data_IF_978466675991
#
_entry.id   IF_978466675991
#
_cell.length_a   1.000
_cell.length_b   1.000
_cell.length_c   1.000
_cell.angle_alpha   90.00
_cell.angle_beta   90.00
_cell.angle_gamma   90.00
#
_symmetry.space_group_name_H-M   'P 1'
#
loop_
_entity.id
_entity.type
_entity.pdbx_description
1 polymer ?
#
# COMPACT_ATOMS: atom_id res chain seq x y z
N UNK A 1 22.55 18.68 -8.06
CA UNK A 1 22.90 18.10 -6.88
C UNK A 1 23.08 16.24 -6.36
N UNK A 2 24.27 15.82 -6.66
CA UNK A 2 24.41 14.37 -6.39
C UNK A 2 23.65 14.10 -4.69
N UNK A 3 22.32 13.47 -5.14
CA UNK A 3 20.95 13.01 -3.92
C UNK A 3 21.92 11.27 -3.86
N UNK A 4 22.56 11.18 -2.52
CA UNK A 4 22.33 10.21 -1.49
C UNK A 4 21.28 9.84 -1.53
N UNK A 5 20.94 8.22 -1.53
CA UNK A 5 19.60 8.29 -0.97
C UNK A 5 20.26 6.88 0.15
N UNK A 6 19.28 6.68 1.23
CA UNK A 6 19.68 5.59 2.07
C UNK A 6 18.55 5.08 2.59
N UNK A 7 18.45 3.77 2.48
CA UNK A 7 17.01 3.03 2.77
C UNK A 7 17.07 2.79 4.51
N UNK A 8 15.68 2.43 4.60
CA UNK A 8 15.59 2.03 6.08
C UNK A 8 13.85 1.36 6.53
N UNK A 9 14.12 0.54 7.39
CA UNK A 9 12.68 -0.37 7.25
C UNK A 9 11.83 0.36 8.91
N UNK A 10 10.91 0.66 8.60
CA UNK A 10 9.70 0.79 9.92
C UNK A 10 9.59 -0.16 10.77
N UNK A 11 9.46 -0.94 10.23
CA UNK A 11 8.90 -2.40 11.12
C UNK A 11 9.66 -3.19 11.81
N UNK A 12 9.65 -3.31 12.62
CA UNK A 12 10.95 -4.00 13.77
C UNK A 12 10.41 -5.70 13.38
N UNK A 13 9.46 -5.99 13.42
CA UNK A 13 9.07 -7.35 12.87
C UNK A 13 9.58 -7.24 11.91
N UNK A 14 9.77 -6.83 10.93
CA UNK A 14 10.23 -7.45 9.28
C UNK A 14 12.15 -6.89 9.26
N UNK A 15 12.27 -6.21 10.67
CA UNK A 15 13.81 -5.84 10.27
C UNK A 15 14.33 -7.23 10.98
N UNK A 16 13.97 -7.66 11.54
CA UNK A 16 14.31 -9.12 12.86
C UNK A 16 13.71 -10.17 11.53
N UNK A 17 12.90 -10.23 11.36
CA UNK A 17 13.04 -11.68 10.08
C UNK A 17 14.11 -11.56 8.86
N UNK A 18 14.56 -10.50 8.43
CA UNK A 18 15.12 -10.41 7.26
C UNK A 18 16.61 -10.40 8.29
N UNK A 19 17.01 -10.06 9.27
CA UNK A 19 17.98 -10.45 10.12
C UNK A 19 18.15 -11.84 10.32
N UNK A 20 16.96 -12.54 10.67
CA UNK A 20 17.53 -13.88 10.99
C UNK A 20 17.38 -15.01 10.23
N UNK A 21 16.66 -14.69 9.25
CA UNK A 21 16.45 -15.59 7.96
C UNK A 21 17.32 -15.58 6.44
N UNK A 22 17.68 -14.05 6.37
CA UNK A 22 18.68 -13.81 5.10
C UNK A 22 19.90 -12.99 5.65
N UNK A 23 20.11 -13.16 6.75
CA UNK A 23 21.23 -12.20 7.47
C UNK A 23 21.33 -11.05 7.12
N UNK A 24 20.47 -9.89 6.63
CA UNK A 24 20.13 -8.84 6.65
C UNK A 24 20.09 -8.13 7.80
N UNK A 25 21.11 -6.93 7.83
CA UNK A 25 21.00 -6.33 9.34
C UNK A 25 20.19 -4.81 8.59
N UNK A 26 19.00 -4.72 8.35
CA UNK A 26 17.74 -3.80 7.78
C UNK A 26 18.29 -2.27 8.90
N UNK A 27 18.69 -1.33 8.75
CA UNK A 27 18.35 0.03 9.50
C UNK A 27 16.92 0.43 9.96
N UNK A 28 16.98 0.85 11.17
CA UNK A 28 15.72 1.80 11.50
C UNK A 28 15.69 3.34 11.24
N UNK A 29 14.62 3.87 10.90
CA UNK A 29 14.65 5.54 10.61
C UNK A 29 15.72 6.07 11.27
N UNK A 30 15.71 5.38 12.80
CA UNK A 30 16.99 6.52 13.78
C UNK A 30 18.10 6.00 13.38
N UNK A 31 18.30 4.77 13.17
CA UNK A 31 19.69 4.67 12.80
C UNK A 31 19.98 5.03 11.36
N UNK A 32 19.57 4.93 10.17
CA UNK A 32 19.81 5.46 8.55
C UNK A 32 19.78 7.23 9.00
N UNK A 33 19.08 8.03 10.10
CA UNK A 33 19.21 8.90 10.17
C UNK A 33 20.64 9.49 11.21
N UNK A 34 20.87 8.82 12.09
CA UNK A 34 22.31 8.93 12.32
C UNK A 34 23.63 8.70 11.77
N UNK A 35 23.38 7.80 10.59
CA UNK A 35 24.16 7.79 9.63
C UNK A 35 24.54 8.48 8.51
N UNK A 36 23.59 9.22 8.63
CA UNK A 36 23.86 10.48 7.43
C UNK A 36 23.73 11.61 8.13
N UNK A 37 23.70 11.72 9.73
CA UNK A 37 24.10 12.69 10.52
C UNK A 37 25.96 12.49 10.66
N UNK A 38 26.50 11.56 10.83
CA UNK A 38 27.96 10.88 10.65
C UNK A 38 28.65 11.31 9.35
N UNK A 39 28.15 11.13 8.66
CA UNK A 39 28.97 11.43 7.03
C UNK A 39 28.55 12.90 6.91
N UNK A 40 27.80 13.83 7.91
CA UNK A 40 27.95 15.02 7.46
C UNK A 40 26.94 15.57 6.29
N UNK A 41 25.87 14.76 6.29
CA UNK A 41 24.85 15.13 5.64
C UNK A 41 23.64 16.25 6.15
N UNK A 42 23.44 17.87 5.78
CA UNK A 42 22.48 18.78 6.46
C UNK A 42 21.25 19.18 6.19
N UNK A 43 20.96 18.34 4.99
CA UNK A 43 19.27 18.63 4.40
C UNK A 43 19.26 17.05 4.03
N UNK A 44 18.17 16.76 4.51
CA UNK A 44 17.35 15.35 4.67
C UNK A 44 15.90 15.37 3.64
N UNK A 45 15.35 15.36 3.08
CA UNK A 45 14.07 15.02 2.63
C UNK A 45 14.10 13.28 2.79
N UNK A 46 12.97 13.19 3.63
CA UNK A 46 12.37 11.43 4.26
C UNK A 46 11.03 10.99 3.32
N UNK A 47 11.31 10.12 2.19
CA UNK A 47 9.93 9.42 1.57
C UNK A 47 9.72 8.01 2.14
N UNK A 48 8.29 8.15 2.80
CA UNK A 48 7.56 7.35 3.44
C UNK A 48 7.25 6.31 2.39
N UNK A 49 7.25 5.31 2.36
CA UNK A 49 6.42 4.35 1.37
C UNK A 49 5.58 3.89 1.85
N UNK A 50 4.56 4.02 2.98
CA UNK A 50 3.96 3.68 3.69
C UNK A 50 2.39 4.37 2.93
N UNK A 51 1.41 3.05 2.37
CA UNK A 51 0.29 3.67 1.68
C UNK A 51 -0.57 4.62 2.64
N UNK A 52 -0.85 4.23 4.12
CA UNK A 52 -1.44 5.33 4.77
C UNK A 52 -0.73 5.72 6.21
N UNK A 53 -1.72 6.52 6.81
CA UNK A 53 -1.16 7.43 7.37
C UNK A 53 -1.34 6.77 9.32
N UNK A 54 -0.76 5.62 9.26
CA UNK A 54 -0.87 3.83 10.01
C UNK A 54 -0.06 4.30 11.31
N UNK A 55 0.32 3.52 12.06
CA UNK A 55 0.83 3.45 13.40
C UNK A 55 2.36 3.83 12.95
N UNK A 56 3.35 2.64 11.81
CA UNK A 56 4.26 2.69 11.35
C UNK A 56 4.68 4.10 10.70
N UNK A 57 3.43 4.95 9.90
CA UNK A 57 4.56 6.26 9.35
C UNK A 57 4.08 7.20 10.57
N UNK A 58 3.23 7.21 11.52
CA UNK A 58 3.71 7.90 12.75
C UNK A 58 4.74 7.54 13.83
N UNK A 59 5.43 6.32 13.63
CA UNK A 59 6.61 6.40 14.32
C UNK A 59 7.84 6.49 13.51
N UNK A 60 7.54 6.55 12.41
CA UNK A 60 8.43 7.43 11.07
C UNK A 60 8.30 9.00 11.13
N UNK A 61 7.54 9.36 11.81
CA UNK A 61 7.55 10.78 11.64
C UNK A 61 8.05 11.29 13.35
N UNK A 62 8.08 10.51 14.19
CA UNK A 62 8.40 10.61 15.79
C UNK A 62 10.13 10.42 15.39
N UNK A 63 10.61 9.52 14.76
CA UNK A 63 12.14 9.23 14.41
C UNK A 63 12.84 10.32 14.30
N UNK A 64 11.97 11.00 13.01
CA UNK A 64 12.10 12.51 12.20
C UNK A 64 12.63 13.62 13.67
N UNK A 65 11.38 13.28 14.00
CA UNK A 65 11.52 14.85 15.07
C UNK A 65 11.80 14.61 16.04
N UNK A 66 12.60 13.62 16.55
CA UNK A 66 13.63 13.05 17.56
C UNK A 66 15.39 13.62 17.48
N UNK A 67 15.04 13.30 15.64
CA UNK A 67 16.26 14.14 14.88
C UNK A 67 16.38 15.01 14.67
N UNK A 68 15.61 15.95 14.65
CA UNK A 68 15.42 17.26 13.57
C UNK A 68 16.10 18.43 13.99
N UNK A 69 17.16 18.14 15.46
CA UNK A 69 17.94 19.26 15.67
C UNK A 69 19.46 18.78 15.33
N UNK A 70 19.63 17.41 14.20
CA UNK A 70 20.38 16.91 13.82
C UNK A 70 21.31 17.64 12.52
N UNK A 71 20.04 18.17 11.85
CA UNK A 71 20.17 18.38 10.38
C UNK A 71 19.54 20.22 10.78
N UNK A 72 20.52 20.24 9.93
CA UNK A 72 19.41 21.97 9.15
C UNK A 72 18.62 22.14 8.71
N UNK A 73 18.12 21.16 7.88
CA UNK A 73 16.81 20.79 7.29
C UNK A 73 16.39 19.85 7.36
N UNK A 74 15.16 19.33 8.02
CA UNK A 74 14.86 17.45 7.74
C UNK A 74 13.43 17.74 7.44
N UNK A 75 13.16 17.44 6.34
CA UNK A 75 11.51 17.20 5.96
C UNK A 75 10.71 15.98 5.87
N UNK A 76 9.50 15.77 5.57
CA UNK A 76 9.01 14.28 5.68
C UNK A 76 7.98 14.41 4.89
N UNK A 77 8.14 14.16 3.30
CA UNK A 77 6.74 14.18 2.93
C UNK A 77 5.54 12.82 2.98
N UNK A 78 4.50 13.39 2.23
CA UNK A 78 3.29 12.78 3.18
C UNK A 78 3.46 10.87 2.80
N UNK A 79 2.74 10.30 3.55
CA UNK A 79 1.93 8.82 2.95
C UNK A 79 1.07 8.90 1.61
N UNK A 80 1.29 7.59 1.01
CA UNK A 80 0.61 7.56 -0.42
C UNK A 80 -0.77 8.24 -0.24
N UNK A 81 -1.83 8.08 1.15
CA UNK A 81 -2.51 8.41 0.93
C UNK A 81 -2.72 9.23 2.52
N UNK A 82 -2.37 10.46 2.25
CA UNK A 82 -2.87 11.42 3.33
C UNK A 82 -3.83 12.48 3.52
N UNK A 83 -3.89 12.93 2.11
CA UNK A 83 -4.67 14.32 1.95
C UNK A 83 -5.82 13.38 0.60
N UNK A 84 -6.75 14.45 0.29
CA UNK A 84 -8.32 14.38 0.11
C UNK A 84 -7.74 13.67 -1.67
N UNK A 85 -6.75 14.67 -2.53
CA UNK A 85 -6.86 14.93 -3.45
C UNK A 85 -5.96 13.63 -3.75
N UNK A 86 -5.04 12.89 -2.97
CA UNK A 86 -4.01 11.52 -3.40
C UNK A 86 -5.22 10.33 -3.09
N UNK A 87 -6.00 10.63 -2.64
CA UNK A 87 -7.28 9.45 -2.94
C UNK A 87 -7.64 9.54 -4.91
N UNK A 88 -7.80 10.68 -5.31
CA UNK A 88 -8.05 10.26 -6.69
C UNK A 88 -6.78 10.12 -7.52
N UNK A 89 -5.48 10.99 -7.09
CA UNK A 89 -4.34 10.70 -7.98
C UNK A 89 -3.77 8.80 -7.94
N UNK A 90 -3.81 8.68 -6.86
CA UNK A 90 -3.89 6.91 -6.76
C UNK A 90 -4.76 6.61 -7.67
N UNK A 91 -6.06 6.62 -7.11
CA UNK A 91 -7.40 5.91 -8.22
C UNK A 91 -7.06 6.08 -9.37
N UNK A 92 -6.60 6.93 -10.36
CA UNK A 92 -6.58 7.14 -11.87
C UNK A 92 -5.36 6.74 -11.93
N UNK A 93 -3.82 6.46 -11.29
CA UNK A 93 -3.04 5.96 -11.37
C UNK A 93 -2.90 4.53 -11.16
N UNK A 94 -4.03 3.98 -10.27
CA UNK A 94 -3.39 2.45 -10.45
C UNK A 94 -4.98 2.08 -11.70
N UNK A 95 -6.16 2.67 -11.74
CA UNK A 95 -6.67 2.85 -13.30
C UNK A 95 -6.10 2.61 -14.40
N UNK A 96 -5.17 3.55 -14.93
CA UNK A 96 -4.74 3.80 -15.90
C UNK A 96 -3.73 2.79 -16.09
N UNK A 97 -3.07 2.00 -14.99
CA UNK A 97 -2.23 1.01 -14.95
C UNK A 97 -3.11 -0.62 -15.24
N UNK A 98 -4.06 -0.83 -14.62
CA UNK A 98 -4.32 -1.36 -14.61
C UNK A 98 -5.69 -2.62 -15.82
N UNK A 99 -6.54 -1.04 -16.28
CA UNK A 99 -7.39 -1.77 -16.88
C UNK A 99 -7.52 -2.35 -17.91
N UNK A 100 -5.96 -2.35 -18.81
CA UNK A 100 -5.86 -3.06 -19.93
C UNK A 100 -5.68 -4.57 -19.92
N UNK A 101 -5.45 -5.07 -18.55
CA UNK A 101 -5.59 -6.09 -17.72
C UNK A 101 -6.80 -6.78 -17.20
N UNK A 102 -7.40 -6.16 -16.11
CA UNK A 102 -8.75 -6.47 -16.00
C UNK A 102 -10.17 -6.43 -16.54
N UNK A 103 -9.79 -5.28 -17.95
CA UNK A 103 -11.00 -5.52 -19.10
C UNK A 103 -12.06 -5.68 -18.52
N UNK A 104 -13.17 -6.39 -18.51
CA UNK A 104 -14.73 -6.03 -17.96
C UNK A 104 -14.80 -6.80 -16.61
N UNK A 105 -13.81 -7.48 -15.94
CA UNK A 105 -13.85 -8.35 -15.06
C UNK A 105 -13.73 -7.29 -13.53
N UNK A 106 -15.10 -7.71 -12.43
CA UNK A 106 -15.14 -7.21 -11.11
C UNK A 106 -13.49 -7.10 -10.99
N UNK A 107 -12.55 -6.07 -10.12
CA UNK A 107 -11.63 -5.89 -9.41
C UNK A 107 -11.93 -5.53 -7.96
N UNK A 108 -10.98 -6.58 -7.48
CA UNK A 108 -10.75 -6.74 -5.72
C UNK A 108 -9.22 -6.45 -5.21
N UNK A 109 -9.14 -5.48 -4.60
CA UNK A 109 -7.88 -5.48 -4.24
C UNK A 109 -7.95 -5.87 -2.55
N UNK A 110 -7.38 -6.46 -2.41
CA UNK A 110 -6.15 -6.70 -0.74
C UNK A 110 -5.33 -5.92 -0.47
N UNK A 111 -6.19 -5.24 0.46
CA UNK A 111 -5.21 -4.38 1.45
C UNK A 111 -4.96 -5.43 2.62
N UNK A 112 -3.58 -5.04 3.27
CA UNK A 112 -3.31 -5.27 4.68
C UNK A 112 -4.54 -4.72 5.69
N UNK A 113 -4.63 -4.30 5.79
CA UNK A 113 -5.53 -3.51 7.08
C UNK A 113 -5.15 -2.94 8.33
N UNK A 114 -5.60 -2.55 8.87
CA UNK A 114 -5.04 -2.14 10.50
C UNK A 114 -6.26 -2.12 11.59
N UNK A 115 -6.30 -2.35 12.87
CA UNK A 115 -6.71 -2.11 14.02
C UNK A 115 -6.67 -0.28 14.26
N UNK A 116 -6.03 0.27 13.79
CA UNK A 116 -5.84 1.77 13.55
C UNK A 116 -6.99 2.94 13.02
N UNK A 117 -7.08 3.43 13.46
CA UNK A 117 -8.26 4.21 13.00
C UNK A 117 -8.19 4.64 11.29
N UNK A 118 -6.70 4.62 10.59
CA UNK A 118 -6.22 4.48 9.65
C UNK A 118 -6.89 3.48 8.72
N UNK A 119 -7.21 2.39 8.93
CA UNK A 119 -8.06 1.75 8.02
C UNK A 119 -9.30 1.84 7.39
N UNK A 120 -9.64 2.94 8.18
CA UNK A 120 -10.61 3.95 7.15
C UNK A 120 -10.24 4.34 5.64
N UNK A 121 -9.11 4.78 5.58
CA UNK A 121 -8.46 4.83 3.98
C UNK A 121 -8.84 3.88 3.25
N UNK A 122 -8.92 2.44 3.22
CA UNK A 122 -9.32 1.56 2.27
C UNK A 122 -10.53 2.04 1.67
N UNK A 123 -11.69 2.31 2.68
CA UNK A 123 -13.12 2.63 2.58
C UNK A 123 -13.01 3.94 1.29
N UNK A 124 -12.16 4.80 1.77
CA UNK A 124 -12.28 6.03 1.20
C UNK A 124 -11.58 5.55 -0.05
N UNK A 125 -10.98 5.26 -0.45
CA UNK A 125 -9.34 4.74 -1.56
C UNK A 125 -10.99 4.38 -2.71
N UNK A 126 -11.48 2.74 -1.47
CA UNK A 126 -12.69 2.03 -2.77
C UNK A 126 -13.58 3.18 -3.19
N UNK A 127 -14.37 4.09 -2.54
CA UNK A 127 -15.21 4.82 -3.02
C UNK A 127 -14.20 6.15 -3.95
N UNK A 128 -13.21 6.94 -3.77
CA UNK A 128 -12.50 7.39 -4.88
C UNK A 128 -12.06 6.81 -6.26
N UNK A 129 -12.16 5.00 -6.30
CA UNK A 129 -11.84 4.36 -7.53
C UNK A 129 -13.12 4.23 -8.09
N UNK A 130 -14.52 3.97 -7.46
CA UNK A 130 -15.29 3.61 -7.93
C UNK A 130 -16.34 4.94 -8.10
N UNK A 131 -15.60 6.31 -7.98
CA UNK A 131 -15.90 7.76 -8.24
C UNK A 131 -15.66 8.27 -9.57
N UNK A 132 -13.69 8.21 -9.37
CA UNK A 132 -13.13 7.98 -10.56
C UNK A 132 -13.43 7.18 -12.09
N UNK A 133 -13.72 6.13 -11.91
CA UNK A 133 -13.90 5.12 -13.04
C UNK A 133 -15.26 4.22 -12.59
N UNK A 134 -16.33 4.07 -13.99
CA UNK A 134 -17.15 3.30 -13.98
C UNK A 134 -17.29 1.76 -13.75
N UNK A 135 -16.61 1.28 -12.84
CA UNK A 135 -15.75 0.28 -13.17
C UNK A 135 -16.51 -0.80 -11.54
N UNK A 136 -17.10 -1.91 -11.40
CA UNK A 136 -16.82 -2.29 -9.94
C UNK A 136 -15.66 -2.66 -9.35
N UNK A 137 -15.51 -1.70 -8.78
CA UNK A 137 -14.22 -2.21 -8.11
C UNK A 137 -14.56 -1.93 -6.09
N UNK A 138 -13.54 -2.95 -5.43
CA UNK A 138 -13.95 -3.33 -3.96
C UNK A 138 -12.71 -3.29 -3.28
N UNK A 139 -12.54 -3.51 -2.27
CA UNK A 139 -11.67 -2.76 -1.47
C UNK A 139 -11.63 -4.07 -0.51
N UNK A 140 -11.24 -4.63 0.21
CA UNK A 140 -10.58 -5.98 1.41
C UNK A 140 -9.73 -5.85 2.14
N UNK A 141 -9.51 -6.27 3.45
CA UNK A 141 -8.24 -5.76 3.75
C UNK A 141 -8.24 -7.50 4.75
N UNK A 142 -6.84 -7.83 5.06
CA UNK A 142 -6.55 -9.02 5.83
C UNK A 142 -6.97 -9.06 7.29
N UNK A 143 -6.23 -7.95 7.90
CA UNK A 143 -6.55 -7.11 9.37
C UNK A 143 -7.43 -5.98 9.69
N UNK A 144 -7.75 -5.33 8.64
CA UNK A 144 -8.65 -4.52 9.06
C UNK A 144 -10.04 -5.13 8.48
N UNK A 145 -11.11 -4.12 8.55
CA UNK A 145 -12.73 -4.02 8.94
C UNK A 145 -13.49 -4.31 8.25
N UNK A 146 -12.69 -4.10 6.83
CA UNK A 146 -13.78 -5.10 5.85
C UNK A 146 -13.04 -6.61 4.82
N UNK A 147 -13.82 -7.34 5.36
CA UNK A 147 -13.37 -8.36 5.16
C UNK A 147 -13.37 -8.96 3.74
N UNK A 148 -12.77 -9.94 2.82
CA UNK A 148 -13.47 -10.68 1.43
C UNK A 148 -15.01 -10.97 1.56
N UNK A 149 -15.65 -11.74 2.95
CA UNK A 149 -16.78 -12.03 3.12
C UNK A 149 -17.82 -10.74 2.87
N UNK A 150 -17.37 -9.58 3.66
CA UNK A 150 -18.04 -8.12 2.76
C UNK A 150 -17.94 -7.99 1.78
N UNK A 151 -17.60 -8.16 1.21
CA UNK A 151 -16.97 -7.85 -0.47
C UNK A 151 -17.76 -9.14 -1.27
N UNK A 152 -17.73 -10.20 -1.00
CA UNK A 152 -18.37 -11.44 -1.66
C UNK A 152 -20.10 -10.94 -1.52
N UNK A 153 -20.38 -10.77 -0.20
CA UNK A 153 -21.72 -10.28 -0.02
C UNK A 153 -22.36 -9.14 -0.70
N UNK A 154 -21.36 -7.87 -0.98
CA UNK A 154 -21.99 -6.45 -2.09
C UNK A 154 -21.83 -7.14 -3.15
N UNK A 155 -20.65 -8.10 -3.74
CA UNK A 155 -20.40 -8.83 -5.28
C UNK A 155 -21.92 -9.18 -5.54
N UNK A 156 -22.20 -10.29 -4.92
CA UNK A 156 -23.57 -11.20 -4.97
C UNK A 156 -24.69 -9.92 -5.54
N UNK A 157 -25.12 -8.74 -4.60
CA UNK A 157 -25.61 -8.18 -4.29
C UNK A 157 -25.65 -7.28 -5.55
N UNK A 158 -24.60 -6.40 -5.68
CA UNK A 158 -24.21 -5.56 -7.41
C UNK A 158 -24.25 -6.32 -8.26
N UNK A 159 -24.15 -7.66 -8.82
CA UNK A 159 -23.80 -8.20 -9.50
C UNK A 159 -25.14 -9.79 -10.00
N UNK A 160 -25.56 -9.39 -9.35
CA UNK A 160 -26.73 -10.46 -9.25
C UNK A 160 -27.91 -11.10 -10.70
N UNK A 161 -27.31 -9.82 -11.72
CA UNK A 161 -27.54 -10.43 -12.76
C UNK A 161 -26.74 -10.11 -13.74
N UNK A 162 -25.46 -9.93 -13.28
CA UNK A 162 -24.38 -10.40 -14.53
C UNK A 162 -23.79 -11.69 -14.28
N UNK A 163 -23.79 -12.21 -15.74
CA UNK A 163 -23.56 -13.78 -16.15
C UNK A 163 -22.02 -13.64 -15.28
N UNK A 164 -20.83 -13.02 -15.29
CA UNK A 164 -19.85 -12.63 -14.95
C UNK A 164 -19.24 -13.12 -13.69
N UNK A 165 -18.68 -14.27 -13.74
CA UNK A 165 -18.18 -14.88 -12.66
C UNK A 165 -16.26 -14.68 -12.41
N UNK A 166 -16.06 -14.41 -13.48
CA UNK A 166 -14.13 -13.94 -13.82
C UNK A 166 -14.27 -12.59 -13.03
N UNK A 167 -13.21 -12.94 -11.91
CA UNK A 167 -12.85 -12.17 -11.14
C UNK A 167 -11.57 -11.50 -10.64
N UNK A 168 -10.87 -10.27 -11.02
CA UNK A 168 -9.62 -10.34 -10.93
C UNK A 168 -9.24 -9.72 -9.30
N UNK A 169 -8.28 -10.28 -8.42
CA UNK A 169 -7.82 -10.05 -7.45
C UNK A 169 -6.33 -9.54 -7.38
N UNK A 170 -6.17 -8.39 -6.29
CA UNK A 170 -4.59 -7.59 -6.86
C UNK A 170 -4.43 -7.21 -5.28
N UNK A 171 -3.07 -7.08 -5.01
CA UNK A 171 -2.61 -6.36 -3.65
C UNK A 171 -2.81 -4.75 -4.06
N UNK A 172 -3.41 -4.18 -2.85
CA UNK A 172 -3.38 -2.93 -2.43
C UNK A 172 -2.29 -2.60 -1.43
N UNK A 173 -0.67 -3.29 -1.73
CA UNK A 173 0.20 -3.18 -0.97
C UNK A 173 1.20 -2.75 -1.77
N UNK A 174 1.93 -1.81 -1.22
CA UNK A 174 3.57 -1.67 -1.97
C UNK A 174 3.74 -2.80 -2.75
N UNK A 175 4.56 -3.71 -2.03
CA UNK A 175 4.74 -4.94 -2.35
C UNK A 175 4.19 -6.39 -2.46
N UNK A 176 4.23 -7.04 -3.29
CA UNK A 176 3.74 -8.28 -3.52
C UNK A 176 4.51 -9.57 -2.54
N UNK A 177 4.47 -9.66 -1.35
CA UNK A 177 4.79 -10.84 -0.40
C UNK A 177 4.39 -11.86 -0.14
N UNK A 178 4.96 -11.91 0.93
CA UNK A 178 3.92 -13.24 2.06
C UNK A 178 2.40 -13.06 2.11
N UNK A 179 1.70 -12.04 2.02
CA UNK A 179 0.58 -11.92 2.08
C UNK A 179 -0.12 -11.91 0.87
N UNK A 180 0.63 -11.53 -0.07
CA UNK A 180 0.23 -11.72 -1.69
C UNK A 180 -0.51 -13.36 -2.18
N UNK A 181 1.09 -13.97 -1.74
CA UNK A 181 1.14 -15.43 -1.51
C UNK A 181 0.33 -16.39 -0.84
N UNK A 182 -0.16 -15.99 0.31
CA UNK A 182 -0.77 -17.00 1.10
C UNK A 182 -2.31 -16.41 1.50
N UNK A 183 -2.35 -15.02 1.70
CA UNK A 183 -3.79 -14.60 2.53
C UNK A 183 -4.57 -14.53 1.01
N UNK A 184 -3.70 -13.61 0.04
CA UNK A 184 -4.73 -13.62 -1.72
C UNK A 184 -4.78 -14.76 -2.39
N UNK A 185 -3.52 -15.70 -2.74
CA UNK A 185 -3.66 -16.66 -3.72
C UNK A 185 -3.33 -17.86 -3.04
N UNK A 186 -3.48 -18.09 -2.22
CA UNK A 186 -3.42 -19.17 -1.16
C UNK A 186 -4.32 -20.31 -1.26
N UNK A 187 -4.46 -21.45 -1.04
CA UNK A 187 -5.07 -22.79 -1.30
C UNK A 187 -6.21 -22.47 -0.57
N UNK A 188 -5.55 -22.17 1.02
CA UNK A 188 -6.95 -22.43 1.88
C UNK A 188 -7.48 -20.90 2.35
N UNK A 189 -8.53 -20.59 3.27
CA UNK A 189 -8.45 -19.34 3.69
C UNK A 189 -8.17 -18.38 3.24
N UNK A 190 -7.98 -18.14 2.02
CA UNK A 190 -7.67 -17.07 1.08
C UNK A 190 -8.59 -16.04 0.73
N UNK A 191 -8.18 -15.02 -0.04
CA UNK A 191 -8.96 -14.33 -1.07
C UNK A 191 -9.60 -15.11 -2.12
N UNK A 192 -8.28 -15.53 -3.12
CA UNK A 192 -8.76 -16.70 -3.98
C UNK A 192 -9.73 -18.14 -3.70
N UNK A 193 -9.42 -18.45 -2.60
CA UNK A 193 -10.32 -19.68 -2.17
C UNK A 193 -11.91 -19.14 -1.52
N UNK A 194 -12.26 -18.48 -0.96
CA UNK A 194 -13.52 -17.83 -0.38
C UNK A 194 -13.94 -16.94 -1.71
N UNK A 195 -13.20 -16.71 -2.98
CA UNK A 195 -14.02 -15.81 -4.09
C UNK A 195 -14.81 -17.51 -4.33
N UNK A 196 -13.47 -18.37 -5.09
CA UNK A 196 -13.96 -19.29 -5.49
C UNK A 196 -15.22 -20.45 -4.75
N UNK A 197 -15.16 -20.62 -3.61
CA UNK A 197 -16.32 -21.13 -2.51
C UNK A 197 -17.41 -20.28 -2.88
N UNK A 198 -17.63 -19.12 -2.93
CA UNK A 198 -18.53 -17.69 -3.51
C UNK A 198 -19.05 -18.42 -4.68
N UNK A 199 -18.93 -18.85 -5.55
CA UNK A 199 -18.64 -19.12 -6.97
C UNK A 199 -18.09 -18.51 -8.20
N UNK A 200 -17.58 -17.51 -7.72
CA UNK A 200 -16.66 -16.71 -8.95
C UNK A 200 -15.68 -17.28 -8.95
N UNK A 201 -14.73 -17.33 -10.20
CA UNK A 201 -13.71 -17.31 -11.22
C UNK A 201 -12.54 -16.40 -11.08
N UNK A 202 -11.71 -16.71 -9.37
CA UNK A 202 -10.65 -15.37 -9.22
C UNK A 202 -9.46 -15.68 -10.16
N UNK A 203 -8.75 -14.61 -10.70
CA UNK A 203 -7.56 -14.60 -11.43
C UNK A 203 -6.91 -13.38 -10.42
N UNK A 204 -5.55 -14.24 -9.74
CA UNK A 204 -4.47 -13.33 -8.82
C UNK A 204 -3.39 -12.64 -9.41
N UNK A 205 -3.46 -11.33 -9.80
CA UNK A 205 -2.63 -10.77 -9.97
C UNK A 205 -1.29 -10.43 -8.86
N UNK A 206 -0.55 -11.17 -8.59
CA UNK A 206 0.48 -10.78 -7.79
C UNK A 206 1.72 -9.64 -7.92
N UNK A 207 1.08 -8.48 -8.50
CA UNK A 207 2.10 -7.18 -8.10
C UNK A 207 1.48 -6.60 -7.20
N UNK A 208 2.50 -5.65 -6.58
CA UNK A 208 2.56 -4.93 -5.43
C UNK A 208 2.27 -3.47 -6.24
N UNK A 209 1.60 -2.17 -5.89
CA UNK A 209 1.26 -1.16 -6.18
C UNK A 209 2.62 -0.33 -6.58
N UNK A 210 3.58 -0.45 -5.87
CA UNK A 210 4.48 -0.37 -6.08
C UNK A 210 5.96 -0.52 -7.64
N UNK A 211 4.94 -1.26 -7.62
CA UNK A 211 5.42 -1.83 -9.39
C UNK A 211 4.63 -0.84 -10.55
N UNK A 212 3.64 -0.05 -10.34
CA UNK A 212 3.04 0.74 -11.46
C UNK A 212 3.65 2.04 -11.63
N UNK A 213 4.29 2.27 -12.32
CA UNK A 213 5.29 4.13 -12.46
C UNK A 213 4.26 5.22 -11.88
N UNK A 214 2.95 5.37 -12.54
CA UNK A 214 1.94 6.01 -12.16
C UNK A 214 1.80 5.76 -10.82
N UNK A 215 1.86 4.86 -10.03
CA UNK A 215 2.10 4.78 -8.60
C UNK A 215 3.34 5.61 -7.91
N UNK A 216 3.94 5.10 -8.09
CA UNK A 216 5.33 5.76 -7.89
C UNK A 216 5.76 7.48 -8.26
N UNK A 217 4.85 8.01 -9.53
CA UNK A 217 4.58 9.32 -9.78
C UNK A 217 4.37 9.89 -8.58
N UNK A 218 3.19 9.49 -7.84
CA UNK A 218 2.34 10.06 -6.51
C UNK A 218 3.53 10.44 -5.50
N UNK A 219 4.10 9.28 -5.04
CA UNK A 219 5.00 9.30 -4.49
C UNK A 219 6.08 10.32 -4.73
N UNK A 220 6.67 10.04 -5.66
CA UNK A 220 7.82 11.35 -6.50
C UNK A 220 6.91 12.09 -5.91
N UNK A 221 5.86 12.88 -6.27
CA UNK A 221 4.94 14.27 -6.26
C UNK A 221 5.19 14.73 -4.90
N UNK A 222 4.75 13.53 -3.70
CA UNK A 222 4.86 14.15 -2.11
C UNK A 222 6.38 14.42 -1.74
N UNK A 223 7.39 13.82 -2.34
CA UNK A 223 8.45 14.32 -2.01
C UNK A 223 9.28 15.20 -2.84
N UNK A 224 9.00 16.04 -4.13
CA UNK A 224 9.23 17.32 -4.88
C UNK A 224 8.42 18.04 -3.77
N UNK A 225 7.63 18.20 -3.24
CA UNK A 225 6.94 19.49 -2.46
C UNK A 225 7.54 19.24 -0.88
N UNK A 226 8.62 18.69 -0.66
CA UNK A 226 9.41 18.94 0.85
C UNK A 226 10.91 19.23 0.50
N UNK A 227 11.37 19.25 -1.35
CA UNK A 227 12.71 19.44 -1.49
C UNK A 227 12.72 20.57 -1.72
#
# INVERSE_FOLDING_TARGET
PDWMVAEALSSGIVRRAMKEKEQIDALSPAEALAQLKERGYTHVAVLPTHIINGIENHNLKQAVEEHRSDFVQIEVADALLEKPQDYVDVANALWISLKDEVGDAPLVFMGHGTEHMADSSYAIMENALRACVNHPIYIATVEGRITIGDVIRRMNEELARAEQKHVVVTPFMLVAGDHANNDMAGEEDSFYSKLKEAGYEPECMIRGIGEYPAVRDVYLAHLRAVM
#
